data_IF_779992931580
#
_entry.id   IF_779992931580
#
_cell.length_a   1.000
_cell.length_b   1.000
_cell.length_c   1.000
_cell.angle_alpha   90.00
_cell.angle_beta   90.00
_cell.angle_gamma   90.00
#
_symmetry.space_group_name_H-M   'P 1'
#
loop_
_entity.id
_entity.type
_entity.pdbx_description
1 polymer ?
#
# COMPACT_ATOMS: atom_id res chain seq x y z
N UNK A 1 21.55 17.13 15.79
CA UNK A 1 21.06 15.98 15.37
C UNK A 1 22.01 15.13 14.35
N UNK A 2 22.64 14.30 14.43
CA UNK A 2 23.59 13.91 13.64
C UNK A 2 22.19 13.36 12.09
N UNK A 3 22.54 13.77 10.60
CA UNK A 3 21.29 13.54 9.89
C UNK A 3 22.18 11.55 9.65
N UNK A 4 21.20 11.28 10.13
CA UNK A 4 20.90 9.54 9.87
C UNK A 4 21.26 9.65 8.23
N UNK A 5 22.12 9.01 8.10
CA UNK A 5 22.56 8.60 6.48
C UNK A 5 21.38 7.62 5.92
N UNK A 6 19.87 8.31 5.10
CA UNK A 6 19.09 7.60 4.22
C UNK A 6 19.84 7.35 2.92
N UNK A 7 19.88 6.78 2.46
CA UNK A 7 20.42 6.03 0.60
C UNK A 7 19.06 5.70 0.22
N UNK A 8 18.56 6.29 -0.77
CA UNK A 8 17.85 5.30 -1.34
C UNK A 8 17.68 4.63 -3.01
N UNK A 9 17.32 3.86 -3.70
CA UNK A 9 17.69 2.80 -4.55
C UNK A 9 16.24 2.57 -4.78
N UNK A 10 16.21 3.05 -6.41
CA UNK A 10 15.13 2.26 -6.81
C UNK A 10 15.40 0.45 -7.62
N UNK A 11 15.26 0.27 -7.14
CA UNK A 11 15.44 -1.45 -7.56
C UNK A 11 13.88 -2.90 -6.81
N UNK A 12 14.34 -3.48 -7.34
CA UNK A 12 13.62 -5.22 -6.68
C UNK A 12 14.72 -5.65 -6.35
N UNK A 13 14.20 -6.13 -4.94
CA UNK A 13 14.71 -7.13 -4.32
C UNK A 13 13.86 -8.39 -4.62
N UNK A 14 14.71 -9.90 -5.27
CA UNK A 14 14.18 -10.89 -5.74
C UNK A 14 14.39 -12.05 -4.57
N UNK A 15 15.48 -12.33 -4.16
CA UNK A 15 16.11 -13.20 -3.18
C UNK A 15 16.98 -12.47 -2.41
N UNK A 16 17.16 -13.36 -1.46
CA UNK A 16 18.29 -12.98 -0.16
C UNK A 16 19.35 -13.96 -0.08
N UNK A 17 20.59 -13.23 0.18
CA UNK A 17 22.08 -14.62 0.33
C UNK A 17 21.78 -15.09 1.86
N UNK A 18 22.23 -16.28 2.42
CA UNK A 18 22.24 -16.63 3.68
C UNK A 18 23.69 -17.50 3.60
N UNK A 19 23.99 -17.35 5.14
CA UNK A 19 25.32 -18.01 5.41
C UNK A 19 24.91 -18.53 6.81
N UNK A 20 24.92 -19.58 7.48
CA UNK A 20 24.82 -20.14 8.32
C UNK A 20 23.50 -19.72 9.37
N UNK A 21 22.98 -19.63 8.62
CA UNK A 21 21.12 -19.21 9.20
C UNK A 21 21.29 -17.23 9.11
N UNK A 22 21.67 -17.01 8.32
CA UNK A 22 22.03 -15.34 8.73
C UNK A 22 21.39 -14.79 7.66
N UNK A 23 20.92 -14.33 7.17
CA UNK A 23 20.95 -13.01 5.81
C UNK A 23 21.64 -12.11 5.95
N UNK A 24 22.83 -11.93 5.16
CA UNK A 24 23.87 -10.87 4.76
C UNK A 24 23.21 -9.94 3.54
N UNK A 25 22.83 -10.32 2.48
CA UNK A 25 23.02 -9.16 1.11
C UNK A 25 20.99 -9.73 0.90
N UNK A 26 20.48 -8.61 0.61
CA UNK A 26 19.54 -8.57 -0.60
C UNK A 26 20.10 -8.67 -2.28
N UNK A 27 19.32 -9.64 -2.77
CA UNK A 27 19.72 -9.82 -4.18
C UNK A 27 18.56 -8.93 -4.86
N UNK A 28 18.73 -7.86 -5.64
CA UNK A 28 18.07 -6.68 -6.67
C UNK A 28 18.17 -7.33 -7.99
N UNK A 29 17.33 -6.87 -8.92
CA UNK A 29 17.45 -7.02 -10.37
C UNK A 29 18.74 -6.44 -10.90
N UNK A 30 19.57 -5.48 -10.28
CA UNK A 30 20.49 -4.80 -10.93
C UNK A 30 21.40 -4.89 -10.05
N UNK A 31 21.17 -4.79 -8.48
CA UNK A 31 22.89 -4.95 -7.62
C UNK A 31 22.96 -5.79 -6.56
N UNK A 32 23.13 -6.20 -5.69
CA UNK A 32 23.43 -6.88 -4.45
C UNK A 32 23.32 -5.52 -3.29
N UNK A 33 22.69 -5.90 -2.39
CA UNK A 33 22.77 -4.56 -1.19
C UNK A 33 23.42 -5.67 0.01
N UNK A 34 23.97 -5.73 0.83
CA UNK A 34 25.10 -6.29 2.06
C UNK A 34 24.49 -5.52 3.09
N UNK A 35 23.67 -5.75 4.05
CA UNK A 35 23.46 -5.23 5.59
C UNK A 35 23.82 -6.13 6.54
N UNK A 36 23.32 -5.53 7.47
CA UNK A 36 23.03 -6.43 8.70
C UNK A 36 22.30 -7.04 9.53
N UNK A 37 21.03 -6.27 8.97
CA UNK A 37 19.65 -6.89 9.02
C UNK A 37 18.82 -6.20 7.74
N UNK A 38 17.54 -6.67 7.58
CA UNK A 38 16.89 -5.92 6.22
C UNK A 38 15.41 -6.23 7.48
N UNK A 39 14.53 -5.20 6.91
CA UNK A 39 13.45 -5.23 7.00
C UNK A 39 12.18 -5.28 6.14
N UNK A 40 11.41 -6.15 6.03
CA UNK A 40 10.58 -6.41 4.81
C UNK A 40 9.38 -5.39 4.87
N UNK A 41 8.69 -4.75 3.94
CA UNK A 41 7.60 -4.09 4.20
C UNK A 41 6.62 -3.88 2.64
N UNK A 42 6.61 -5.15 2.11
CA UNK A 42 6.66 -5.70 0.66
C UNK A 42 4.87 -5.16 0.34
N UNK A 43 4.19 -4.66 1.21
CA UNK A 43 2.91 -4.35 1.27
C UNK A 43 2.00 -5.59 0.50
N UNK A 44 1.58 -4.76 -0.81
CA UNK A 44 0.44 -5.94 -1.56
C UNK A 44 0.80 -5.89 -2.79
N UNK A 45 2.57 -5.85 -3.13
CA UNK A 45 3.07 -6.58 -4.41
C UNK A 45 3.57 -7.86 -4.42
N UNK A 46 3.75 -8.36 -2.82
CA UNK A 46 4.37 -9.40 -3.03
C UNK A 46 3.18 -10.52 -3.70
N UNK A 47 3.41 -11.72 -4.52
CA UNK A 47 3.40 -12.23 -5.55
C UNK A 47 1.57 -11.63 -5.45
N UNK A 48 1.34 -9.89 -5.95
CA UNK A 48 -0.28 -9.70 -6.04
C UNK A 48 -1.36 -10.32 -6.79
N UNK A 49 -2.25 -9.89 -6.86
CA UNK A 49 -3.47 -10.16 -7.77
C UNK A 49 -4.21 -9.27 -8.03
N UNK A 50 -5.23 -8.61 -9.35
CA UNK A 50 -6.17 -7.64 -9.10
C UNK A 50 -7.30 -8.57 -9.84
N UNK A 51 -8.56 -8.63 -8.77
CA UNK A 51 -9.64 -8.84 -9.21
C UNK A 51 -10.73 -7.98 -9.51
N UNK A 52 -10.51 -8.06 -10.79
CA UNK A 52 -12.29 -6.97 -11.07
C UNK A 52 -13.08 -8.24 -11.88
N UNK A 53 -14.06 -8.28 -10.84
CA UNK A 53 -15.27 -9.20 -11.34
C UNK A 53 -14.54 -10.87 -12.11
N UNK A 54 -14.55 -11.38 -12.87
CA UNK A 54 -14.23 -12.48 -13.62
C UNK A 54 -12.84 -12.17 -13.66
N UNK A 55 -12.61 -11.55 -13.97
CA UNK A 55 -10.84 -10.97 -14.76
C UNK A 55 -9.83 -10.93 -13.88
N UNK A 56 -9.14 -11.67 -13.67
CA UNK A 56 -7.92 -11.94 -12.46
C UNK A 56 -6.47 -11.08 -13.41
N UNK A 57 -5.97 -10.30 -13.08
CA UNK A 57 -4.58 -9.98 -13.49
C UNK A 57 -3.56 -9.97 -12.43
N UNK A 58 -2.30 -10.10 -12.86
CA UNK A 58 -0.92 -9.76 -11.92
C UNK A 58 -1.00 -8.38 -11.97
N UNK A 59 -0.82 -8.30 -10.42
CA UNK A 59 -0.12 -6.87 -10.37
C UNK A 59 -0.65 -6.48 -8.77
N UNK A 60 0.27 -5.43 -8.09
CA UNK A 60 0.96 -5.67 -6.72
C UNK A 60 -0.46 -4.20 -6.44
N UNK A 61 -0.81 -3.35 -7.46
CA UNK A 61 -1.41 -1.63 -7.87
C UNK A 61 -1.95 -1.73 -8.75
N UNK A 62 -3.24 -1.26 -9.12
CA UNK A 62 -3.66 -1.05 -10.77
C UNK A 62 -2.38 -0.61 -11.76
N UNK A 63 -2.13 -1.11 -12.59
CA UNK A 63 -1.41 -0.15 -13.27
C UNK A 63 0.29 -0.60 -12.65
N UNK A 64 0.35 -1.32 -11.69
CA UNK A 64 1.83 -1.69 -11.50
C UNK A 64 1.73 -2.67 -11.24
N UNK A 65 3.20 -3.53 -11.70
CA UNK A 65 3.87 -4.50 -12.01
C UNK A 65 4.10 -5.49 -10.06
N UNK A 66 3.57 -6.72 -9.96
CA UNK A 66 3.66 -7.67 -8.74
C UNK A 66 5.01 -7.73 -8.64
N UNK A 67 5.75 -7.64 -7.66
CA UNK A 67 7.08 -8.23 -7.21
C UNK A 67 6.77 -9.88 -7.26
N UNK A 68 8.17 -10.71 -8.04
CA UNK A 68 8.14 -11.94 -8.02
C UNK A 68 9.55 -12.34 -8.14
N UNK A 69 9.48 -13.48 -7.43
CA UNK A 69 10.56 -14.31 -7.20
C UNK A 69 11.28 -14.88 -5.70
N UNK A 70 10.88 -13.58 -4.77
CA UNK A 70 11.14 -13.39 -3.53
C UNK A 70 10.25 -14.06 -2.33
N UNK A 71 9.21 -14.80 -3.06
CA UNK A 71 8.35 -15.95 -2.12
C UNK A 71 9.06 -17.31 -2.55
N UNK A 72 9.96 -17.60 -3.58
CA UNK A 72 10.39 -18.59 -3.39
C UNK A 72 11.67 -18.95 -2.07
N UNK A 73 12.45 -17.33 -1.71
CA UNK A 73 12.67 -17.44 -0.31
C UNK A 73 12.39 -17.99 0.37
N UNK A 74 11.26 -17.10 1.16
CA UNK A 74 10.32 -18.04 1.98
C UNK A 74 9.70 -18.92 1.57
N UNK A 75 9.57 -19.90 0.99
CA UNK A 75 9.58 -21.27 0.88
C UNK A 75 10.26 -22.45 0.99
N UNK A 76 11.67 -22.28 0.64
CA UNK A 76 12.58 -22.63 0.69
C UNK A 76 12.72 -22.62 2.61
N UNK A 77 12.32 -21.08 3.11
CA UNK A 77 12.76 -21.01 4.81
C UNK A 77 11.66 -21.81 5.68
N UNK A 78 10.70 -22.53 4.84
CA UNK A 78 9.60 -22.92 5.41
C UNK A 78 8.48 -22.18 5.78
N UNK A 79 8.93 -21.20 5.71
CA UNK A 79 7.51 -19.86 6.28
C UNK A 79 6.38 -20.50 5.36
N UNK A 80 4.85 -20.45 6.15
CA UNK A 80 3.67 -20.63 5.73
C UNK A 80 3.78 -18.97 4.89
N UNK A 81 2.91 -19.15 3.64
CA UNK A 81 2.62 -18.07 3.02
C UNK A 81 0.89 -18.56 2.49
N UNK A 82 0.59 -17.31 3.27
CA UNK A 82 -1.24 -17.00 3.46
C UNK A 82 -1.32 -16.32 2.23
N UNK A 83 -2.78 -15.83 1.55
CA UNK A 83 -3.02 -14.97 0.81
C UNK A 83 -4.48 -14.03 1.66
N UNK A 84 -3.78 -12.96 1.20
CA UNK A 84 -5.48 -11.93 1.43
C UNK A 84 -5.77 -11.24 0.75
N UNK A 85 -6.60 -10.96 0.69
CA UNK A 85 -7.60 -9.87 -0.30
C UNK A 85 -8.63 -8.71 0.05
N UNK A 86 -8.28 -7.73 0.05
CA UNK A 86 -8.87 -6.57 0.22
C UNK A 86 -9.04 -5.31 -1.34
N UNK A 87 -10.71 -5.02 -0.85
CA UNK A 87 -11.16 -4.22 -1.66
C UNK A 87 -10.83 -2.84 -1.87
N UNK A 88 -11.10 -2.22 -2.90
CA UNK A 88 -11.25 -0.88 -3.26
C UNK A 88 -12.20 -0.19 -4.07
N UNK A 89 -12.77 0.66 -3.36
CA UNK A 89 -14.02 1.44 -3.81
C UNK A 89 -13.46 1.86 -5.77
N UNK A 90 -14.16 2.16 -6.32
CA UNK A 90 -14.16 3.17 -7.43
C UNK A 90 -13.88 4.44 -7.52
N UNK A 91 -12.97 5.06 -8.57
CA UNK A 91 -12.83 6.47 -8.37
C UNK A 91 -13.60 7.11 -8.99
N UNK A 92 -14.19 7.64 -8.36
CA UNK A 92 -15.67 8.81 -9.45
C UNK A 92 -14.73 9.99 -9.38
N UNK A 93 -15.19 10.74 -10.93
CA UNK A 93 -14.74 12.06 -11.14
C UNK A 93 -16.06 13.05 -10.63
N UNK A 94 -15.34 13.84 -9.95
CA UNK A 94 -16.00 15.05 -9.16
C UNK A 94 -16.98 15.74 -9.81
N UNK A 95 -16.82 16.62 -11.27
CA UNK A 95 -17.55 16.62 -12.28
C UNK A 95 -19.15 16.29 -12.75
N UNK A 96 -19.11 14.67 -12.38
CA UNK A 96 -20.34 13.83 -12.57
C UNK A 96 -21.03 13.80 -11.25
N UNK A 97 -20.71 14.59 -9.96
CA UNK A 97 -21.47 13.98 -9.27
C UNK A 97 -22.26 15.31 -8.82
N UNK A 98 -23.67 15.09 -9.05
CA UNK A 98 -24.56 16.26 -7.75
C UNK A 98 -23.96 16.31 -6.51
N UNK A 99 -23.31 17.29 -5.84
CA UNK A 99 -23.05 17.08 -4.75
C UNK A 99 -24.62 18.42 -4.06
N UNK A 100 -25.35 18.97 -4.50
CA UNK A 100 -26.44 19.95 -4.38
C UNK A 100 -27.34 19.10 -3.64
N UNK A 101 -27.23 17.44 -3.75
CA UNK A 101 -28.56 16.42 -3.25
C UNK A 101 -27.85 16.17 -1.96
N UNK A 102 -26.32 16.12 -1.54
CA UNK A 102 -25.30 15.31 -0.71
C UNK A 102 -25.65 16.24 0.52
N UNK A 103 -25.87 15.49 1.50
CA UNK A 103 -25.20 16.02 3.61
C UNK A 103 -24.11 16.32 3.08
N UNK A 104 -23.57 17.78 3.27
CA UNK A 104 -22.16 18.06 3.70
C UNK A 104 -21.48 17.57 5.10
N UNK A 105 -20.19 17.10 5.40
CA UNK A 105 -19.88 16.90 6.55
C UNK A 105 -18.16 17.41 6.22
N UNK A 106 -17.73 18.12 6.91
CA UNK A 106 -16.97 19.53 7.10
C UNK A 106 -15.91 18.67 8.36
N UNK A 107 -14.76 18.71 8.23
CA UNK A 107 -13.59 18.23 9.29
C UNK A 107 -14.08 19.24 10.60
N UNK A 108 -13.29 18.55 11.84
CA UNK A 108 -13.58 19.31 13.15
C UNK A 108 -12.62 20.49 12.99
N UNK A 109 -13.22 21.86 13.73
CA UNK A 109 -13.56 22.92 13.79
C UNK A 109 -12.02 23.10 14.67
N UNK A 110 -11.86 22.33 15.77
CA UNK A 110 -10.85 22.36 16.61
C UNK A 110 -9.73 21.40 15.99
N UNK A 111 -8.70 21.85 15.47
CA UNK A 111 -8.22 21.14 14.60
C UNK A 111 -6.62 19.99 15.26
N UNK A 112 -7.00 18.97 15.23
CA UNK A 112 -6.24 18.05 16.00
C UNK A 112 -4.99 17.39 15.25
N UNK A 113 -3.74 17.94 15.90
CA UNK A 113 -2.46 17.52 15.31
C UNK A 113 -2.01 15.81 15.50
N UNK A 114 -1.76 14.70 14.45
CA UNK A 114 -1.24 13.86 14.91
C UNK A 114 0.03 13.74 15.71
N UNK A 115 0.88 15.11 15.21
CA UNK A 115 2.37 14.57 15.93
C UNK A 115 2.10 15.35 17.63
N UNK A 116 2.54 14.96 18.57
CA UNK A 116 3.12 15.72 19.81
C UNK A 116 4.51 16.47 19.31
N UNK A 117 4.85 16.36 18.53
CA UNK A 117 6.60 17.26 18.80
C UNK A 117 5.58 19.13 18.70
N UNK A 118 6.18 19.62 19.31
CA UNK A 118 6.38 20.88 19.39
C UNK A 118 6.07 21.64 17.87
N UNK A 119 6.70 21.21 16.80
CA UNK A 119 6.90 21.77 15.59
C UNK A 119 6.10 21.42 14.67
N UNK A 120 4.73 21.94 14.97
CA UNK A 120 3.45 22.11 14.55
C UNK A 120 3.59 22.94 12.93
N UNK A 121 3.53 22.26 12.03
CA UNK A 121 3.39 22.97 10.38
C UNK A 121 1.53 23.50 10.88
N UNK A 122 1.64 24.51 10.03
CA UNK A 122 0.10 24.89 9.38
C UNK A 122 -0.45 23.08 9.12
N UNK A 123 -2.08 23.03 9.14
CA UNK A 123 -2.93 21.99 8.94
C UNK A 123 -2.90 22.79 7.18
N UNK A 124 -3.10 21.77 6.14
CA UNK A 124 -3.69 22.02 5.29
C UNK A 124 -4.78 22.46 4.98
N UNK A 125 -5.81 23.25 4.04
CA UNK A 125 -6.89 23.74 3.80
C UNK A 125 -7.12 22.38 3.94
N UNK A 126 -8.26 22.37 5.29
CA UNK A 126 -9.90 20.96 4.88
C UNK A 126 -10.55 21.34 4.08
N UNK A 127 -11.18 20.20 3.81
CA UNK A 127 -11.96 19.76 2.54
C UNK A 127 -13.51 19.31 3.00
N UNK A 128 -14.62 19.47 2.80
CA UNK A 128 -15.61 18.62 3.24
C UNK A 128 -16.35 17.68 2.58
N UNK A 129 -16.36 16.27 3.56
CA UNK A 129 -16.53 14.96 2.92
C UNK A 129 -18.55 15.07 2.73
N UNK A 130 -18.98 14.11 1.97
CA UNK A 130 -20.40 14.29 1.64
C UNK A 130 -20.44 12.57 1.72
N UNK A 131 -21.70 12.97 2.40
CA UNK A 131 -22.59 11.38 2.42
C UNK A 131 -24.05 11.30 1.86
N UNK A 132 -23.31 9.59 1.36
CA UNK A 132 -25.05 9.07 0.68
C UNK A 132 -25.10 7.71 1.01
N UNK A 133 -26.21 7.54 0.81
CA UNK A 133 -26.80 5.87 0.91
C UNK A 133 -27.00 5.24 -0.30
N UNK A 134 -27.09 3.93 -0.59
CA UNK A 134 -27.56 3.08 -1.22
C UNK A 134 -29.56 3.09 -1.09
N UNK A 135 -30.26 2.85 -2.17
CA UNK A 135 -30.99 2.77 -2.43
C UNK A 135 -31.49 0.93 -1.95
N UNK A 136 -32.55 0.79 -1.14
CA UNK A 136 -32.71 -1.10 -1.54
C UNK A 136 -32.90 -1.69 -3.06
N UNK A 137 -33.32 -0.75 -3.76
CA UNK A 137 -33.63 -1.26 -5.32
C UNK A 137 -32.39 -1.78 -5.80
N UNK A 138 -30.92 -0.80 -5.36
CA UNK A 138 -29.85 -1.47 -6.59
C UNK A 138 -29.10 -3.21 -5.79
N UNK A 139 -30.27 -3.67 -4.90
CA UNK A 139 -29.78 -5.40 -4.42
C UNK A 139 -30.36 -6.12 -5.27
N UNK A 140 -30.81 -6.30 -6.03
CA UNK A 140 -31.10 -7.25 -6.88
C UNK A 140 -30.77 -7.89 -8.20
N UNK A 141 -29.34 -6.93 -7.93
CA UNK A 141 -28.03 -8.40 -9.11
C UNK A 141 -27.21 -8.35 -8.66
N UNK A 142 -27.32 -9.90 -8.15
CA UNK A 142 -26.21 -10.60 -7.60
C UNK A 142 -26.57 -12.17 -7.86
#
# INVERSE_FOLDING_TARGET
MKKEQIDVFEDEVIDFEEKNGEVFAAVGKNKKYKAKAFVLTTGTFLNGAILIGNNKREGGRIDEKKASGLEKFFEKQDLMLGRLKTGTPPRLAKETINFEVLEEQPGDQEVCYMSFLENKNAHPKQVSCFITKNKQENSQHH
#
